data_IF_956627025101
#
_entry.id   IF_956627025101
#
_cell.length_a   1.000
_cell.length_b   1.000
_cell.length_c   1.000
_cell.angle_alpha   90.00
_cell.angle_beta   90.00
_cell.angle_gamma   90.00
#
_symmetry.space_group_name_H-M   'P 1'
#
loop_
_entity.id
_entity.type
_entity.pdbx_description
1 polymer ?
#
# COMPACT_ATOMS: atom_id res chain seq x y z
N UNK A 1 -28.12 19.31 -19.06
CA UNK A 1 -27.47 18.20 -19.68
C UNK A 1 -26.11 18.89 -18.18
N UNK A 2 -26.24 17.60 -17.62
CA UNK A 2 -25.45 18.04 -16.24
C UNK A 2 -23.89 16.86 -16.91
N UNK A 3 -22.58 17.95 -17.22
CA UNK A 3 -21.69 17.33 -17.58
C UNK A 3 -21.02 16.41 -16.95
N UNK A 4 -21.32 15.19 -16.74
CA UNK A 4 -20.58 14.18 -15.99
C UNK A 4 -19.04 14.01 -16.08
N UNK A 5 -18.25 14.76 -15.39
CA UNK A 5 -16.98 14.60 -15.09
C UNK A 5 -16.54 13.46 -14.52
N UNK A 6 -16.27 12.69 -15.06
CA UNK A 6 -15.76 11.13 -14.21
C UNK A 6 -14.88 11.46 -13.44
N UNK A 7 -15.01 11.31 -11.89
CA UNK A 7 -13.95 11.60 -11.06
C UNK A 7 -12.81 10.67 -11.45
N UNK A 8 -11.74 11.48 -11.61
CA UNK A 8 -9.89 10.59 -11.67
C UNK A 8 -9.89 9.10 -10.60
N UNK A 9 -9.23 8.24 -11.12
CA UNK A 9 -8.65 7.15 -10.27
C UNK A 9 -7.58 7.35 -9.25
N UNK A 10 -8.17 6.64 -7.92
CA UNK A 10 -7.16 6.69 -6.88
C UNK A 10 -6.67 5.16 -6.71
N UNK A 11 -5.71 4.87 -7.18
CA UNK A 11 -5.28 3.31 -6.76
C UNK A 11 -4.58 3.04 -5.78
N UNK A 12 -5.22 1.88 -5.03
CA UNK A 12 -4.53 1.48 -3.49
C UNK A 12 -4.27 0.15 -3.84
N UNK A 13 -2.70 -0.05 -3.13
CA UNK A 13 -2.06 -2.19 -3.20
C UNK A 13 -2.07 -1.35 -1.46
N UNK A 14 -2.32 -1.74 -0.61
CA UNK A 14 -2.54 -2.01 0.75
C UNK A 14 -1.90 -2.83 1.38
N UNK A 15 -2.76 -4.08 0.75
CA UNK A 15 -2.11 -5.65 1.76
C UNK A 15 -1.27 -6.49 0.63
N UNK A 16 -0.64 -6.86 1.13
CA UNK A 16 0.26 -7.55 0.15
C UNK A 16 0.94 -9.52 0.48
N UNK A 17 -0.09 -9.82 1.72
CA UNK A 17 -0.07 -11.27 2.32
C UNK A 17 -0.61 -12.13 1.52
N UNK A 18 -1.23 -12.23 0.18
CA UNK A 18 -3.06 -12.77 -0.47
C UNK A 18 -2.00 -14.32 -0.41
N UNK A 19 -0.81 -14.48 -1.11
CA UNK A 19 -0.05 -15.42 -1.42
C UNK A 19 -0.08 -17.41 -1.09
N UNK A 20 0.19 -16.88 -0.11
CA UNK A 20 -0.50 -17.99 1.28
C UNK A 20 -1.79 -18.23 1.89
N UNK A 21 -2.44 -17.52 1.36
CA UNK A 21 -3.50 -17.53 2.15
C UNK A 21 -3.89 -16.84 3.01
N UNK A 22 -3.01 -15.98 3.65
CA UNK A 22 -2.81 -14.57 4.74
C UNK A 22 -3.51 -13.87 4.23
N UNK A 23 -4.57 -13.48 5.05
CA UNK A 23 -4.82 -11.91 4.60
C UNK A 23 -4.73 -10.89 5.06
N UNK A 24 -3.84 -10.84 5.68
CA UNK A 24 -3.10 -9.59 6.73
C UNK A 24 -1.74 -9.77 6.43
N UNK A 25 -0.64 -9.19 6.10
CA UNK A 25 0.64 -9.23 6.59
C UNK A 25 1.53 -7.71 7.62
N UNK A 26 1.51 -7.83 8.49
CA UNK A 26 1.89 -7.11 9.73
C UNK A 26 3.35 -6.51 9.03
N UNK A 27 4.40 -7.00 8.40
CA UNK A 27 5.48 -6.40 8.12
C UNK A 27 5.34 -5.47 6.40
N UNK A 28 4.42 -5.62 6.38
CA UNK A 28 4.01 -4.83 4.75
C UNK A 28 2.91 -4.16 4.87
N UNK A 29 1.89 -4.34 5.40
CA UNK A 29 0.14 -3.88 4.98
C UNK A 29 0.39 -2.48 5.77
N UNK A 30 -0.20 -1.61 5.11
CA UNK A 30 -0.40 -0.38 5.52
C UNK A 30 -1.98 -0.82 6.87
N UNK A 31 -1.61 -0.61 7.80
CA UNK A 31 -2.72 -0.46 9.20
C UNK A 31 -4.14 -0.16 8.93
N UNK A 32 -5.25 -0.58 8.85
CA UNK A 32 -6.39 -0.68 8.45
C UNK A 32 -6.98 0.75 8.81
N UNK A 33 -6.63 1.33 10.24
CA UNK A 33 -7.09 2.66 10.18
C UNK A 33 -6.52 3.92 9.53
N UNK A 34 -4.99 4.03 9.15
CA UNK A 34 -4.79 4.65 8.15
C UNK A 34 -4.96 4.62 6.80
N UNK A 35 -5.15 3.50 6.38
CA UNK A 35 -6.18 3.40 5.03
C UNK A 35 -7.21 4.07 5.30
N UNK A 36 -8.05 3.89 6.07
CA UNK A 36 -9.27 4.84 5.89
C UNK A 36 -9.22 5.75 6.15
N UNK A 37 -8.06 6.92 6.89
CA UNK A 37 -8.06 8.04 7.11
C UNK A 37 -7.94 8.61 5.76
N UNK A 38 -6.94 8.24 5.05
CA UNK A 38 -6.79 8.45 4.03
C UNK A 38 -8.14 8.52 2.44
N UNK A 39 -8.42 7.10 2.87
CA UNK A 39 -9.72 6.87 1.70
C UNK A 39 -10.67 8.31 2.43
N UNK A 40 -11.16 8.25 3.46
CA UNK A 40 -11.90 9.41 3.64
C UNK A 40 -11.45 10.26 3.23
N UNK A 41 -10.28 11.15 3.35
CA UNK A 41 -10.23 12.46 3.03
C UNK A 41 -10.36 12.36 0.75
N UNK A 42 -10.11 11.32 0.27
CA UNK A 42 -10.03 11.23 -0.96
C UNK A 42 -11.42 10.72 -1.66
N UNK A 43 -12.40 10.21 -0.80
CA UNK A 43 -13.46 9.24 -1.66
C UNK A 43 -14.13 10.24 -2.44
N UNK A 44 -14.34 11.11 -1.69
CA UNK A 44 -15.30 12.50 -2.80
C UNK A 44 -14.80 12.75 -3.75
N UNK A 45 -13.82 12.75 -4.14
CA UNK A 45 -12.93 13.81 -5.62
C UNK A 45 -12.44 12.47 -6.34
N UNK A 46 -12.08 11.63 -5.58
CA UNK A 46 -11.55 10.00 -6.63
C UNK A 46 -13.19 8.60 -6.58
N UNK A 47 -13.05 8.24 -8.11
CA UNK A 47 -12.91 6.79 -7.51
C UNK A 47 -12.17 6.04 -7.28
N UNK A 48 -11.86 5.33 -6.17
CA UNK A 48 -11.21 4.47 -5.27
C UNK A 48 -10.73 3.21 -5.57
N UNK A 49 -10.36 2.47 -6.20
CA UNK A 49 -9.94 1.04 -6.67
C UNK A 49 -8.85 0.56 -5.25
N UNK A 50 -8.92 -0.66 -4.70
CA UNK A 50 -8.02 -1.39 -4.14
C UNK A 50 -7.66 -3.03 -4.81
N UNK A 51 -6.63 -2.91 -5.56
CA UNK A 51 -5.79 -3.64 -5.80
C UNK A 51 -5.64 -5.05 -4.35
N UNK A 52 -6.05 -6.46 -4.74
CA UNK A 52 -6.38 -6.99 -3.62
C UNK A 52 -6.68 -8.40 -4.09
N UNK A 53 -7.08 -9.67 -3.32
CA UNK A 53 -7.53 -10.92 -3.25
C UNK A 53 -8.92 -10.82 -2.80
N UNK A 54 -9.83 -11.82 -2.97
CA UNK A 54 -11.35 -11.69 -2.81
C UNK A 54 -11.19 -11.60 -0.59
N UNK A 55 -9.98 -12.46 -0.28
CA UNK A 55 -9.62 -13.14 1.23
C UNK A 55 -9.50 -11.76 2.34
N UNK A 56 -8.63 -10.61 1.27
CA UNK A 56 -8.40 -9.87 1.69
C UNK A 56 -9.57 -8.56 2.59
N UNK A 57 -8.90 -7.79 3.69
CA UNK A 57 -10.12 -6.61 3.64
C UNK A 57 -10.35 -5.58 2.78
N UNK A 58 -11.81 -5.54 2.69
CA UNK A 58 -11.65 -3.97 1.62
C UNK A 58 -12.22 -3.10 2.16
N UNK A 59 -11.11 -2.08 2.11
CA UNK A 59 -11.23 -0.74 2.80
C UNK A 59 -12.52 0.14 2.52
N UNK A 60 -13.18 0.33 3.76
CA UNK A 60 -14.26 1.68 3.41
C UNK A 60 -13.93 2.24 2.24
N UNK A 61 -15.14 2.46 1.46
CA UNK A 61 -15.09 3.45 0.54
C UNK A 61 -14.33 3.03 -0.87
N UNK A 62 -13.75 1.75 -0.43
CA UNK A 62 -13.01 1.57 -2.25
C UNK A 62 -13.97 0.34 -2.77
N UNK A 63 -13.50 0.35 -3.87
CA UNK A 63 -14.00 -0.76 -5.11
C UNK A 63 -12.71 -1.63 -4.91
N UNK A 64 -13.45 -3.09 -5.18
CA UNK A 64 -12.04 -4.16 -5.43
C UNK A 64 -12.02 -4.39 -6.79
N UNK A 65 -10.33 -3.99 -7.20
CA UNK A 65 -10.17 -4.35 -8.22
C UNK A 65 -9.83 -5.53 -8.95
N UNK A 66 -10.66 -5.90 -9.37
CA UNK A 66 -10.67 -7.39 -9.89
C UNK A 66 -9.85 -7.48 -11.24
N UNK A 67 -8.69 -7.64 -11.56
CA UNK A 67 -8.73 -7.80 -13.34
C UNK A 67 -7.53 -8.62 -13.47
N UNK A 68 -7.32 -9.43 -14.53
CA UNK A 68 -6.04 -10.42 -14.95
C UNK A 68 -4.97 -9.61 -14.35
N UNK A 69 -3.70 -10.83 -14.85
CA UNK A 69 -2.86 -9.96 -14.48
C UNK A 69 -1.79 -8.68 -15.10
N UNK A 70 -2.02 -9.34 -16.85
CA UNK A 70 -1.72 -7.83 -17.58
C UNK A 70 -2.63 -6.30 -17.27
N UNK A 71 -3.69 -6.54 -16.80
CA UNK A 71 -4.80 -5.67 -16.91
C UNK A 71 -4.11 -4.82 -15.20
N UNK A 72 -3.62 -5.19 -14.13
CA UNK A 72 -3.68 -4.86 -12.89
C UNK A 72 -1.91 -4.24 -12.97
N UNK A 73 -1.34 -5.11 -13.87
CA UNK A 73 0.28 -4.71 -13.89
C UNK A 73 0.19 -2.97 -15.54
N UNK A 74 -0.79 -2.89 -15.93
CA UNK A 74 -1.17 -1.61 -16.86
C UNK A 74 -1.47 -0.44 -15.79
N UNK A 75 -2.76 -0.64 -14.80
CA UNK A 75 -3.48 -0.03 -13.58
C UNK A 75 -3.11 1.34 -13.57
N UNK A 76 -1.26 1.14 -13.33
CA UNK A 76 -1.23 2.55 -12.80
C UNK A 76 -1.20 3.57 -13.70
N UNK A 77 -0.83 3.38 -14.82
CA UNK A 77 -1.06 4.14 -15.99
C UNK A 77 -2.52 4.84 -16.34
N UNK A 78 -3.72 4.21 -15.74
CA UNK A 78 -4.96 5.05 -15.57
C UNK A 78 -5.35 5.44 -14.39
N UNK A 79 -4.15 5.59 -13.33
CA UNK A 79 -4.37 6.58 -12.34
C UNK A 79 -4.01 7.55 -11.66
N UNK A 80 -4.48 8.47 -11.17
CA UNK A 80 -3.85 9.96 -10.78
C UNK A 80 -3.64 9.88 -9.70
N UNK A 81 -3.69 9.17 -8.71
CA UNK A 81 -2.91 8.79 -7.56
C UNK A 81 -2.53 7.27 -7.18
N UNK A 82 -1.30 7.14 -6.31
CA UNK A 82 -0.96 5.68 -6.34
C UNK A 82 -0.86 5.27 -4.82
N UNK A 83 -1.35 4.68 -4.23
CA UNK A 83 -0.42 4.22 -2.57
C UNK A 83 -0.62 2.94 -2.81
N UNK A 84 0.78 2.45 -2.66
CA UNK A 84 1.15 1.13 -2.66
C UNK A 84 2.26 0.85 -1.41
N UNK A 85 2.25 -0.38 -0.92
CA UNK A 85 3.28 -0.94 -0.39
C UNK A 85 4.47 -1.36 -1.28
N UNK A 86 5.28 -2.10 -0.50
CA UNK A 86 6.55 -3.59 -0.94
C UNK A 86 5.67 -3.80 -1.80
N UNK A 87 5.16 -3.90 -2.90
CA UNK A 87 4.55 -5.43 -3.81
C UNK A 87 5.06 -4.52 -5.32
N UNK A 88 4.42 -5.63 -5.96
CA UNK A 88 4.78 -5.52 -7.55
C UNK A 88 4.20 -4.28 -8.21
N UNK A 89 3.00 -3.88 -7.10
CA UNK A 89 2.54 -2.56 -7.96
C UNK A 89 3.20 -1.31 -7.97
N UNK A 90 4.11 -1.16 -6.82
CA UNK A 90 5.28 -0.17 -7.01
C UNK A 90 6.25 -0.39 -8.11
N UNK A 91 6.52 -1.57 -8.49
CA UNK A 91 7.54 -2.12 -9.54
C UNK A 91 7.36 -1.79 -10.72
N UNK A 92 5.74 -2.07 -11.01
CA UNK A 92 5.12 -1.81 -12.04
C UNK A 92 4.83 -0.11 -12.50
N UNK A 93 4.60 0.69 -11.75
CA UNK A 93 4.63 1.79 -11.42
C UNK A 93 5.93 2.84 -12.26
N UNK A 94 6.74 2.25 -11.54
CA UNK A 94 8.27 2.14 -11.73
C UNK A 94 8.12 1.82 -13.50
N UNK A 95 8.36 1.09 -13.85
CA UNK A 95 8.57 0.94 -15.15
C UNK A 95 7.97 1.03 -16.18
N UNK A 96 6.59 1.84 -15.74
CA UNK A 96 5.35 2.76 -16.39
C UNK A 96 5.82 4.17 -16.35
N UNK A 97 7.26 4.51 -15.84
CA UNK A 97 7.28 5.70 -15.73
C UNK A 97 6.18 6.68 -14.74
N UNK A 98 5.25 6.22 -13.99
CA UNK A 98 4.41 6.80 -13.21
C UNK A 98 5.44 6.46 -11.48
N UNK A 99 5.04 7.78 -10.91
CA UNK A 99 5.02 8.06 -9.76
C UNK A 99 4.00 7.43 -8.38
N UNK A 100 4.50 7.24 -7.12
CA UNK A 100 4.01 6.49 -6.50
C UNK A 100 4.05 7.03 -4.23
N UNK A 101 3.43 7.22 -3.88
CA UNK A 101 3.57 7.12 -2.71
C UNK A 101 3.41 5.58 -2.50
N UNK A 102 4.72 5.36 -1.52
CA UNK A 102 5.01 3.80 -1.24
C UNK A 102 5.22 3.68 0.28
N UNK A 103 4.81 2.55 0.96
CA UNK A 103 4.63 2.85 2.40
C UNK A 103 5.74 2.15 3.06
N UNK A 104 6.35 1.59 3.95
CA UNK A 104 7.28 0.18 4.12
C UNK A 104 6.89 -0.05 5.43
N UNK A 105 7.09 -1.04 5.97
CA UNK A 105 7.38 -1.21 7.67
C UNK A 105 8.49 -2.31 7.77
N UNK A 106 8.70 -3.31 6.87
CA UNK A 106 9.91 -4.12 7.35
C UNK A 106 10.75 -4.31 6.39
N UNK A 107 10.59 -4.05 4.67
CA UNK A 107 11.81 -3.87 4.14
C UNK A 107 12.39 -2.51 3.75
N UNK A 108 13.23 -2.51 3.14
CA UNK A 108 13.69 -0.97 3.28
C UNK A 108 13.81 -0.40 1.74
N UNK A 109 13.42 0.55 0.96
CA UNK A 109 13.33 1.19 0.07
C UNK A 109 15.12 1.49 -0.57
N UNK A 110 16.18 1.22 0.28
CA UNK A 110 17.41 1.01 -0.53
C UNK A 110 17.51 -0.41 -1.41
N UNK A 111 16.59 -1.64 -0.98
CA UNK A 111 16.79 -2.99 -1.19
C UNK A 111 15.94 -2.99 -2.26
N UNK A 112 14.84 -2.69 -2.04
CA UNK A 112 13.58 -2.91 -3.21
C UNK A 112 12.37 -1.82 -3.60
N UNK A 113 12.98 -0.88 -3.30
CA UNK A 113 12.65 0.39 -3.91
C UNK A 113 12.61 1.51 -4.67
N UNK A 114 12.48 2.84 -4.89
CA UNK A 114 13.23 3.62 -6.01
C UNK A 114 13.31 4.76 -5.21
N UNK A 115 14.00 5.57 -5.84
CA UNK A 115 13.82 6.85 -5.36
C UNK A 115 12.75 8.06 -6.25
N UNK A 116 12.26 7.78 -7.52
CA UNK A 116 11.51 8.30 -8.42
C UNK A 116 9.77 8.10 -7.06
N UNK A 117 9.61 7.29 -6.18
CA UNK A 117 8.90 7.54 -5.39
C UNK A 117 8.46 7.64 -4.28
N UNK A 118 7.83 8.48 -3.86
CA UNK A 118 7.47 9.30 -2.47
C UNK A 118 7.50 8.34 -1.23
N UNK A 119 8.70 7.96 -0.21
CA UNK A 119 8.46 6.28 0.13
C UNK A 119 8.43 7.26 1.72
N UNK A 120 7.69 6.67 2.10
CA UNK A 120 7.29 7.04 4.10
C UNK A 120 7.17 5.64 4.99
N UNK A 121 7.73 6.38 5.85
CA UNK A 121 8.00 5.02 7.41
C UNK A 121 7.11 5.49 8.21
N UNK A 122 7.48 4.22 9.09
CA UNK A 122 6.32 4.49 10.45
C UNK A 122 6.88 5.86 11.24
N UNK A 123 6.18 6.16 11.91
CA UNK A 123 6.69 7.76 12.78
C UNK A 123 6.41 7.28 14.69
N UNK A 124 5.98 5.79 13.98
CA UNK A 124 6.36 5.30 15.68
C UNK A 124 7.52 4.14 15.89
N UNK A 125 8.35 4.14 17.08
CA UNK A 125 9.26 3.18 17.23
C UNK A 125 8.18 1.61 17.19
N UNK A 126 9.40 0.82 16.93
CA UNK A 126 9.19 -0.68 17.27
C UNK A 126 8.99 -0.97 18.78
N UNK A 127 8.04 -1.68 19.72
CA UNK A 127 8.12 -2.31 21.09
C UNK A 127 8.85 -3.70 20.66
N UNK A 128 9.45 -3.89 19.93
CA UNK A 128 10.47 -4.91 20.04
C UNK A 128 11.40 -5.09 18.90
N UNK A 129 12.37 -5.50 18.57
CA UNK A 129 13.32 -5.90 17.38
C UNK A 129 12.89 -6.82 16.78
N UNK A 130 11.86 -7.46 16.12
CA UNK A 130 11.62 -8.60 14.71
C UNK A 130 11.33 -8.19 13.79
N UNK A 131 11.51 -7.16 13.43
CA UNK A 131 11.67 -6.41 12.02
C UNK A 131 12.94 -6.25 11.54
N UNK A 132 13.93 -6.68 11.94
CA UNK A 132 15.39 -7.06 11.27
C UNK A 132 15.64 -7.94 10.63
N UNK A 133 15.45 -7.41 9.30
CA UNK A 133 15.58 -8.76 7.79
C UNK A 133 15.95 -9.92 7.94
N UNK A 134 15.21 -10.79 8.70
CA UNK A 134 15.21 -12.16 9.43
C UNK A 134 14.57 -13.12 7.80
N UNK A 135 13.88 -12.14 6.97
CA UNK A 135 13.20 -12.49 5.44
C UNK A 135 14.21 -12.67 4.81
N UNK A 136 15.98 -11.86 4.61
CA UNK A 136 16.52 -11.73 3.94
C UNK A 136 17.80 -12.03 4.53
N UNK A 137 17.68 -11.84 5.83
CA UNK A 137 19.31 -12.26 6.55
C UNK A 137 19.12 -13.84 7.12
N UNK A 138 18.10 -13.96 8.12
CA UNK A 138 18.20 -15.42 8.34
C UNK A 138 16.68 -16.52 7.52
N UNK A 139 16.29 -15.92 6.84
CA UNK A 139 15.45 -16.96 5.72
C UNK A 139 14.64 -17.83 6.47
N UNK A 140 13.97 -17.12 7.75
CA UNK A 140 13.17 -17.70 8.56
C UNK A 140 11.79 -18.60 8.01
N UNK A 141 12.28 -19.76 7.48
CA UNK A 141 11.05 -20.41 7.08
C UNK A 141 10.22 -21.25 7.91
N UNK A 142 10.58 -21.04 9.26
CA UNK A 142 9.84 -21.78 10.75
C UNK A 142 8.41 -21.79 10.75
N UNK A 143 7.73 -20.69 9.87
CA UNK A 143 6.42 -20.43 9.67
C UNK A 143 5.78 -19.89 11.17
N UNK A 144 6.82 -19.84 11.70
CA UNK A 144 6.37 -18.90 13.54
C UNK A 144 5.56 -17.54 12.91
N UNK A 145 4.19 -17.69 13.56
CA UNK A 145 3.49 -16.47 13.21
C UNK A 145 4.32 -15.06 13.67
N UNK A 146 4.82 -13.73 12.69
CA UNK A 146 5.03 -12.91 13.17
C UNK A 146 3.94 -11.98 14.02
N UNK A 147 4.86 -11.39 15.25
CA UNK A 147 3.91 -10.49 15.88
C UNK A 147 3.91 -9.67 14.98
N UNK A 148 2.95 -8.24 15.68
CA UNK A 148 3.10 -6.86 15.22
C UNK A 148 3.88 -6.14 16.27
N UNK A 149 4.90 -5.36 15.47
CA UNK A 149 5.51 -5.26 16.58
C UNK A 149 5.45 -3.76 16.87
N UNK A 150 4.22 -3.28 17.01
CA UNK A 150 3.86 -1.79 17.61
C UNK A 150 2.63 -2.03 18.51
N UNK A 151 2.67 -1.40 19.32
CA UNK A 151 1.39 -0.73 20.48
C UNK A 151 0.42 -0.27 20.24
N UNK A 152 0.50 0.36 19.10
CA UNK A 152 -0.37 0.81 18.20
C UNK A 152 -0.87 0.83 16.94
N UNK A 153 -2.56 0.83 16.50
CA UNK A 153 -3.22 0.41 15.40
C UNK A 153 -2.69 1.70 14.36
N UNK A 154 -2.19 2.46 14.51
CA UNK A 154 -2.03 3.62 13.48
C UNK A 154 -0.52 3.91 13.73
N UNK A 155 0.24 3.15 12.73
CA UNK A 155 2.08 3.56 12.63
C UNK A 155 2.91 4.60 11.99
N UNK A 156 2.07 5.21 10.63
CA UNK A 156 2.42 6.26 10.06
C UNK A 156 1.17 7.76 10.21
N UNK A 157 2.14 8.22 9.94
CA UNK A 157 1.54 10.19 9.58
C UNK A 157 0.70 10.02 8.56
N UNK A 158 -0.74 9.82 8.64
CA UNK A 158 -2.18 10.13 7.54
C UNK A 158 -1.75 11.28 6.93
N UNK A 159 -1.57 12.23 7.80
CA UNK A 159 -1.71 13.59 6.89
C UNK A 159 -0.35 13.68 5.61
N UNK A 160 0.92 13.10 6.39
CA UNK A 160 2.33 12.91 5.62
C UNK A 160 1.85 12.45 4.38
N UNK A 161 1.05 11.17 4.56
CA UNK A 161 0.58 10.46 3.40
C UNK A 161 -0.40 11.03 2.05
N UNK A 162 -1.36 11.60 2.68
CA UNK A 162 -2.14 12.40 2.11
C UNK A 162 -1.50 13.60 1.48
N UNK A 163 -0.52 14.58 2.56
CA UNK A 163 0.17 15.76 1.60
C UNK A 163 1.57 15.21 0.32
N UNK A 164 1.98 14.25 0.40
CA UNK A 164 2.62 13.20 -0.66
C UNK A 164 1.46 12.76 -1.74
N UNK A 165 0.72 12.30 -1.34
CA UNK A 165 -0.79 11.77 -2.69
C UNK A 165 -1.43 12.97 -3.43
N UNK A 166 -1.33 14.57 -2.47
CA UNK A 166 -1.81 15.56 -3.71
C UNK A 166 -0.57 15.92 -4.53
N UNK A 167 0.71 15.89 -4.14
CA UNK A 167 2.10 16.30 -4.19
C UNK A 167 1.98 15.39 -5.73
N UNK A 168 1.38 14.37 -6.02
CA UNK A 168 1.36 13.57 -7.17
C UNK A 168 0.63 14.13 -8.47
#
# INVERSE_FOLDING_TARGET
>A
MVNGVTKPIFLLHTNGGGANGRSYSCYRDIPLQNAIDIVNYFKNDYHIYQIGYENQQLIPGCNRLTLQTREILAAPLFSRKRLFIDSFSQHAAKALGQQSVVCWIGNKPEILGYDTHSNVFPTVEPVFDTMHSSYLEDADISGNPIQFPYDRIKIFNSEEIINKLIEL
#
